data_IF_527013795871
#
_entry.id   IF_527013795871
#
_cell.length_a   1.000
_cell.length_b   1.000
_cell.length_c   1.000
_cell.angle_alpha   90.00
_cell.angle_beta   90.00
_cell.angle_gamma   90.00
#
_symmetry.space_group_name_H-M   'P 1'
#
loop_
_entity.id
_entity.type
_entity.pdbx_description
1 polymer ?
#
# COMPACT_ATOMS: atom_id res chain seq x y z
N UNK A 1 -3.23 4.72 9.09
CA UNK A 1 -4.41 5.12 7.68
C UNK A 1 -4.86 6.31 7.47
N UNK A 2 -5.49 6.93 8.26
CA UNK A 2 -6.98 7.81 7.86
C UNK A 2 -6.06 9.75 7.87
N UNK A 3 -4.72 9.52 8.60
CA UNK A 3 -4.41 10.74 8.27
C UNK A 3 -3.45 11.07 7.29
N UNK A 4 -2.73 9.57 6.75
CA UNK A 4 -2.03 9.56 5.80
C UNK A 4 -3.24 9.89 4.10
N UNK A 5 -4.26 9.26 3.94
CA UNK A 5 -5.02 9.36 2.83
C UNK A 5 -6.05 10.44 2.55
N UNK A 6 -6.00 11.59 3.57
CA UNK A 6 -6.84 13.16 3.66
C UNK A 6 -6.12 14.07 2.58
N UNK A 7 -5.12 13.74 2.29
CA UNK A 7 -4.63 14.80 1.35
C UNK A 7 -5.17 14.33 0.11
N UNK A 8 -5.11 13.33 -0.68
CA UNK A 8 -5.10 12.50 -1.53
C UNK A 8 -7.17 12.62 -2.04
N UNK A 9 -7.62 12.52 -0.73
CA UNK A 9 -8.92 12.83 -0.81
C UNK A 9 -9.35 14.13 -1.01
N UNK A 10 -9.18 14.82 -0.48
CA UNK A 10 -9.08 16.15 -0.40
C UNK A 10 -8.45 16.65 -2.00
N UNK A 11 -7.44 16.56 -2.59
CA UNK A 11 -7.08 16.94 -3.80
C UNK A 11 -8.48 15.87 -4.76
N UNK A 12 -8.64 15.32 -4.44
CA UNK A 12 -9.54 14.55 -5.39
C UNK A 12 -10.67 15.07 -6.12
N UNK A 13 -11.47 15.29 -4.63
CA UNK A 13 -12.39 16.17 -4.39
C UNK A 13 -11.95 17.83 -4.62
N UNK A 14 -11.24 18.55 -4.72
CA UNK A 14 -10.87 19.64 -5.51
C UNK A 14 -10.71 19.85 -6.78
N UNK A 15 -10.30 18.52 -7.27
CA UNK A 15 -10.08 18.39 -8.55
C UNK A 15 -11.50 17.91 -9.23
N UNK A 16 -12.51 17.36 -8.07
CA UNK A 16 -14.05 17.11 -9.03
C UNK A 16 -14.78 18.35 -9.04
N UNK A 17 -14.41 19.20 -7.11
CA UNK A 17 -15.23 20.30 -7.63
C UNK A 17 -14.65 21.70 -8.60
N UNK A 18 -13.21 21.92 -8.83
CA UNK A 18 -13.00 22.57 -9.92
C UNK A 18 -13.54 22.38 -11.27
N UNK A 19 -13.88 20.70 -12.18
CA UNK A 19 -14.19 20.02 -12.78
C UNK A 19 -15.59 20.36 -13.00
N UNK A 20 -16.41 20.93 -11.77
CA UNK A 20 -18.32 20.95 -12.09
C UNK A 20 -18.90 20.14 -11.81
N UNK A 21 -18.09 19.26 -10.94
CA UNK A 21 -18.27 17.76 -10.82
C UNK A 21 -20.09 17.54 -10.41
N UNK A 22 -21.16 17.04 -10.28
CA UNK A 22 -22.16 16.66 -9.91
C UNK A 22 -21.91 16.00 -8.24
N UNK A 23 -22.75 16.18 -7.41
CA UNK A 23 -22.05 16.35 -6.29
C UNK A 23 -21.91 14.51 -5.72
N UNK A 24 -22.33 13.56 -6.37
CA UNK A 24 -22.15 12.14 -6.07
C UNK A 24 -20.55 11.92 -6.37
N UNK A 25 -20.76 12.66 -8.23
CA UNK A 25 -19.08 12.35 -8.72
C UNK A 25 -18.21 13.29 -7.70
N UNK A 26 -18.53 14.31 -6.86
CA UNK A 26 -16.74 14.24 -5.97
C UNK A 26 -16.92 13.63 -4.63
N UNK A 27 -18.26 13.14 -3.97
CA UNK A 27 -17.77 11.76 -3.59
C UNK A 27 -16.90 10.49 -4.04
N UNK A 28 -17.56 10.30 -4.95
CA UNK A 28 -16.54 9.23 -5.74
C UNK A 28 -15.09 9.07 -5.71
N UNK A 29 -15.01 10.60 -6.40
CA UNK A 29 -13.65 10.87 -6.61
C UNK A 29 -12.51 11.00 -5.16
N UNK A 30 -13.52 11.41 -4.77
CA UNK A 30 -12.77 11.55 -2.73
C UNK A 30 -12.62 10.41 -2.25
N UNK A 31 -13.51 9.20 -2.36
CA UNK A 31 -13.28 7.74 -2.19
C UNK A 31 -12.27 7.25 -2.99
N UNK A 32 -11.87 7.63 -4.45
CA UNK A 32 -10.88 6.85 -5.42
C UNK A 32 -9.53 7.63 -4.29
N UNK A 33 -9.36 8.96 -4.31
CA UNK A 33 -8.49 9.45 -3.98
C UNK A 33 -7.76 8.97 -2.44
N UNK A 34 -8.90 8.47 -1.33
CA UNK A 34 -8.70 8.08 -0.43
C UNK A 34 -7.90 6.66 -0.53
N UNK A 35 -8.83 5.42 -1.57
CA UNK A 35 -8.09 4.29 -1.82
C UNK A 35 -6.97 3.92 -2.38
N UNK A 36 -7.03 4.67 -3.18
CA UNK A 36 -5.35 4.84 -4.26
C UNK A 36 -4.48 4.95 -2.69
N UNK A 37 -4.50 6.40 -2.13
CA UNK A 37 -3.58 6.47 -1.51
C UNK A 37 -3.38 5.34 -0.37
N UNK A 38 -4.44 4.88 0.49
CA UNK A 38 -4.02 3.78 1.04
C UNK A 38 -3.27 2.56 0.51
N UNK A 39 -3.47 2.11 -1.15
CA UNK A 39 -2.74 1.32 -1.71
C UNK A 39 -1.49 1.50 -2.08
N UNK A 40 -1.57 2.63 -2.45
CA UNK A 40 0.00 3.72 -2.76
C UNK A 40 0.96 3.42 -1.16
N UNK A 41 0.31 3.51 -0.13
CA UNK A 41 1.33 3.30 1.01
C UNK A 41 1.75 2.35 1.21
N UNK A 42 0.64 1.41 1.11
CA UNK A 42 1.18 -0.46 1.57
C UNK A 42 2.17 -0.53 0.73
N UNK A 43 1.79 -0.23 -0.87
CA UNK A 43 3.19 -0.79 -1.73
C UNK A 43 3.91 -0.04 -1.25
N UNK A 44 4.20 0.42 -1.20
CA UNK A 44 5.58 1.58 -0.95
C UNK A 44 6.24 0.54 0.65
N UNK A 45 5.27 0.32 1.56
CA UNK A 45 6.36 -0.09 3.01
C UNK A 45 6.66 -1.75 2.39
N UNK A 46 5.85 -1.92 1.17
CA UNK A 46 6.27 -3.35 0.62
C UNK A 46 7.64 -2.79 -0.25
N UNK A 47 8.17 -1.84 -0.70
CA UNK A 47 9.20 -1.66 -1.34
C UNK A 47 10.40 -1.59 -0.34
N UNK A 48 10.02 -0.54 1.18
CA UNK A 48 11.07 -0.44 2.01
C UNK A 48 11.65 -1.81 2.62
N UNK A 49 11.17 -3.09 2.32
CA UNK A 49 11.53 -4.25 3.13
C UNK A 49 12.91 -4.58 1.97
N UNK A 50 12.88 -4.16 0.26
CA UNK A 50 13.77 -4.59 -0.20
C UNK A 50 14.92 -4.26 -0.25
N UNK A 51 15.33 -2.69 0.61
CA UNK A 51 16.23 -2.33 0.25
C UNK A 51 17.03 -2.03 1.95
N UNK A 52 18.12 -2.93 2.00
CA UNK A 52 18.86 -2.79 3.29
C UNK A 52 18.89 -2.02 3.77
N UNK A 53 19.58 -0.46 3.09
CA UNK A 53 19.44 0.69 4.25
C UNK A 53 18.39 1.58 5.01
N UNK A 54 17.18 1.06 4.07
CA UNK A 54 15.57 1.10 4.44
C UNK A 54 15.12 0.54 5.24
N UNK A 55 15.28 -0.57 5.62
CA UNK A 55 15.10 -1.75 6.63
C UNK A 55 15.77 -1.65 7.73
N UNK A 56 16.91 -1.31 7.78
CA UNK A 56 18.06 -0.93 8.76
C UNK A 56 17.41 0.23 9.37
N UNK A 57 17.16 1.65 8.54
CA UNK A 57 16.63 2.51 8.90
C UNK A 57 15.56 2.29 9.58
N UNK A 58 14.02 1.71 9.24
CA UNK A 58 12.96 1.35 10.03
C UNK A 58 13.11 1.24 11.07
N UNK A 59 13.64 -0.13 11.52
CA UNK A 59 14.44 -1.12 12.27
C UNK A 59 14.32 -0.31 13.67
N UNK A 60 15.58 0.41 13.39
CA UNK A 60 16.50 1.35 14.25
C UNK A 60 15.73 2.80 15.01
N UNK A 61 15.27 3.78 13.70
CA UNK A 61 14.58 4.66 13.90
C UNK A 61 13.30 4.78 14.02
N UNK A 62 12.85 3.78 13.48
CA UNK A 62 11.21 3.75 13.49
C UNK A 62 10.25 2.48 13.32
N UNK A 63 9.39 1.92 12.62
CA UNK A 63 8.62 1.16 13.10
C UNK A 63 8.70 0.30 11.42
N UNK A 64 9.12 -0.93 11.59
CA UNK A 64 9.00 -2.13 11.11
C UNK A 64 8.00 -1.94 10.06
N UNK A 65 8.38 -2.05 8.28
CA UNK A 65 7.49 -2.07 7.04
C UNK A 65 6.04 -2.97 7.92
N UNK A 66 4.60 -2.17 7.37
CA UNK A 66 3.52 -3.35 8.13
C UNK A 66 3.72 -4.44 7.19
N UNK A 67 3.92 -4.70 5.73
CA UNK A 67 4.00 -6.48 5.80
C UNK A 67 5.02 -7.51 6.63
N UNK A 68 6.14 -6.62 7.09
CA UNK A 68 6.38 -7.68 7.99
C UNK A 68 6.30 -7.57 9.45
N UNK A 69 5.34 -6.73 9.92
CA UNK A 69 4.26 -6.53 10.82
C UNK A 69 3.63 -7.70 10.79
N UNK A 70 2.46 -7.67 9.57
CA UNK A 70 1.65 -8.78 9.57
C UNK A 70 2.57 -10.41 9.17
N UNK A 71 3.43 -10.29 8.56
CA UNK A 71 4.51 -11.61 9.04
C UNK A 71 4.81 -12.40 10.14
N UNK A 72 4.61 -10.98 10.40
CA UNK A 72 5.24 -11.46 12.45
C UNK A 72 3.53 -12.18 13.11
N UNK A 73 2.81 -12.57 12.77
CA UNK A 73 1.52 -13.02 12.87
C UNK A 73 1.90 -14.73 13.15
N UNK A 74 2.34 -14.96 12.20
CA UNK A 74 2.77 -16.36 12.01
C UNK A 74 4.09 -16.32 13.16
N UNK A 75 4.22 -17.29 14.40
CA UNK A 75 4.86 -17.32 15.21
C UNK A 75 6.34 -17.77 14.89
N UNK A 76 6.13 -19.16 13.75
CA UNK A 76 7.45 -19.36 13.24
C UNK A 76 8.30 -18.42 12.06
N UNK A 77 7.41 -17.18 11.76
CA UNK A 77 8.11 -16.33 10.48
C UNK A 77 8.13 -15.22 11.57
N UNK A 78 7.63 -15.17 12.94
CA UNK A 78 8.22 -14.18 13.72
C UNK A 78 9.34 -14.04 13.94
N UNK A 79 9.88 -15.93 14.79
CA UNK A 79 11.17 -16.21 15.13
C UNK A 79 12.39 -16.03 14.06
N UNK A 80 11.89 -16.31 12.83
CA UNK A 80 13.22 -16.08 11.47
C UNK A 80 13.47 -14.60 11.29
N UNK A 81 12.34 -13.85 11.10
CA UNK A 81 12.57 -12.57 11.03
C UNK A 81 13.44 -11.98 12.14
N UNK A 82 13.11 -11.84 13.47
CA UNK A 82 13.21 -11.61 14.64
C UNK A 82 15.08 -11.80 14.71
N UNK A 83 15.03 -13.02 14.37
CA UNK A 83 16.78 -13.62 14.11
C UNK A 83 17.32 -12.86 13.26
N UNK A 84 16.61 -12.57 11.81
CA UNK A 84 17.47 -11.90 10.89
C UNK A 84 17.65 -10.23 11.44
N UNK A 85 16.96 -9.54 12.13
CA UNK A 85 16.86 -8.32 12.43
C UNK A 85 17.30 -7.85 13.25
N UNK A 86 17.81 -8.67 14.22
CA UNK A 86 19.26 -8.80 15.54
C UNK A 86 20.44 -8.46 15.00
N UNK A 87 20.99 -9.08 13.56
CA UNK A 87 22.11 -8.62 13.57
C UNK A 87 22.55 -7.11 13.19
N UNK A 88 24.02 -6.62 13.78
CA UNK A 88 24.07 -5.45 14.14
C UNK A 88 24.07 -4.73 12.40
N UNK A 89 24.82 -5.11 11.20
CA UNK A 89 24.17 -4.68 9.93
C UNK A 89 23.57 -5.52 9.67
N UNK A 90 22.46 -4.46 8.39
CA UNK A 90 21.65 -5.67 7.76
C UNK A 90 22.29 -5.94 5.88
N UNK A 91 22.86 -6.91 5.53
CA UNK A 91 23.21 -7.22 4.22
C UNK A 91 21.95 -7.16 3.19
N UNK A 92 22.00 -7.26 1.81
CA UNK A 92 21.23 -7.59 0.97
C UNK A 92 20.59 -8.83 0.74
N UNK A 93 21.83 -9.61 1.55
CA UNK A 93 21.38 -11.43 1.19
C UNK A 93 20.55 -11.45 2.89
N UNK A 94 20.73 -11.00 3.87
CA UNK A 94 19.82 -10.90 4.94
C UNK A 94 18.18 -10.19 4.77
N UNK A 95 18.02 -9.09 3.72
CA UNK A 95 16.71 -8.70 3.07
C UNK A 95 16.61 -9.65 2.48
N UNK A 96 17.18 -10.27 1.80
CA UNK A 96 16.32 -11.61 0.71
C UNK A 96 15.91 -12.51 1.49
N UNK A 97 16.40 -12.74 2.74
CA UNK A 97 16.23 -14.08 3.43
C UNK A 97 14.41 -13.24 4.09
N UNK A 98 14.66 -12.42 4.65
CA UNK A 98 13.56 -11.49 5.34
C UNK A 98 12.13 -11.24 4.94
N UNK A 99 12.86 -11.11 3.39
CA UNK A 99 11.65 -11.04 2.25
C UNK A 99 10.86 -12.58 2.07
N UNK A 100 11.88 -13.44 1.53
CA UNK A 100 11.33 -14.59 2.00
C UNK A 100 10.68 -15.32 2.44
N UNK A 101 10.81 -15.34 3.74
CA UNK A 101 10.15 -15.21 5.11
C UNK A 101 8.82 -14.57 4.94
N UNK A 102 9.07 -13.17 4.36
CA UNK A 102 7.53 -12.61 4.68
C UNK A 102 6.77 -12.70 3.68
N UNK A 103 7.09 -12.96 2.42
CA UNK A 103 6.02 -13.48 1.33
C UNK A 103 5.47 -14.28 1.46
N UNK A 104 6.01 -15.33 1.90
CA UNK A 104 5.38 -17.38 2.69
C UNK A 104 4.63 -17.54 3.16
N UNK A 105 4.14 -16.57 3.84
CA UNK A 105 3.27 -16.51 4.73
C UNK A 105 1.22 -16.40 4.50
N UNK A 106 1.08 -16.47 4.79
CA UNK A 106 -0.51 -17.10 5.18
C UNK A 106 -1.39 -15.37 5.04
N UNK A 107 -0.64 -14.47 6.29
CA UNK A 107 -1.05 -12.97 6.42
C UNK A 107 -0.73 -12.55 5.34
N UNK A 108 0.81 -11.93 4.53
CA UNK A 108 0.64 -11.71 3.35
C UNK A 108 0.17 -11.84 2.46
N UNK A 109 -0.56 -12.98 1.93
CA UNK A 109 -1.50 -13.55 1.04
C UNK A 109 -3.06 -12.82 1.36
N UNK A 110 -3.42 -12.42 2.93
CA UNK A 110 -4.45 -12.29 3.47
C UNK A 110 -4.40 -10.39 2.70
N UNK A 111 -3.39 -10.15 3.54
CA UNK A 111 -3.05 -8.52 2.82
C UNK A 111 -2.75 -7.90 1.56
N UNK A 112 -1.82 -9.21 0.15
CA UNK A 112 -2.64 -8.46 -1.04
C UNK A 112 -4.02 -8.66 -1.71
N UNK A 113 -4.51 -9.76 -0.65
CA UNK A 113 -6.19 -9.89 -1.33
C UNK A 113 -6.91 -8.76 -0.42
N UNK A 114 -6.61 -8.02 1.02
CA UNK A 114 -7.48 -7.05 1.02
C UNK A 114 -6.91 -5.71 0.05
N UNK A 115 -5.41 -5.54 -0.06
CA UNK A 115 -5.12 -4.40 -1.15
C UNK A 115 -5.94 -4.42 -2.67
N UNK A 116 -6.01 -5.63 -3.36
CA UNK A 116 -7.37 -5.86 -4.55
C UNK A 116 -8.34 -5.53 -4.22
N UNK A 117 -9.01 -6.25 -3.11
CA UNK A 117 -10.75 -5.77 -2.86
C UNK A 117 -10.27 -3.84 -2.47
N UNK A 118 -9.66 -3.43 -2.32
CA UNK A 118 -9.56 -2.25 -2.44
C UNK A 118 -9.51 -1.37 -4.02
N UNK A 119 -8.66 -2.11 -4.42
CA UNK A 119 -8.75 -1.64 -6.15
C UNK A 119 -10.31 -1.93 -6.91
N UNK A 120 -10.20 -3.18 -6.67
CA UNK A 120 -11.87 -3.69 -7.33
C UNK A 120 -12.68 -2.48 -7.01
N UNK A 121 -12.88 -1.92 -5.90
CA UNK A 121 -13.99 -0.77 -5.40
C UNK A 121 -13.77 0.68 -6.18
N UNK A 122 -12.34 0.45 -6.41
CA UNK A 122 -12.08 1.92 -7.37
C UNK A 122 -12.30 1.49 -8.59
N UNK A 123 -12.12 0.65 -9.12
CA UNK A 123 -12.71 0.05 -10.42
C UNK A 123 -14.11 0.31 -10.76
N UNK A 124 -14.91 -0.51 -9.95
CA UNK A 124 -16.34 -0.49 -9.73
C UNK A 124 -16.56 1.34 -9.75
N UNK A 125 -16.20 2.25 -9.29
CA UNK A 125 -16.41 3.54 -9.48
C UNK A 125 -16.51 4.07 -10.46
N UNK A 126 -14.90 3.69 -11.25
CA UNK A 126 -14.54 4.37 -12.35
C UNK A 126 -15.73 3.92 -13.23
N UNK A 127 -15.93 2.62 -13.50
CA UNK A 127 -16.74 2.06 -14.71
C UNK A 127 -17.84 3.03 -14.52
N UNK A 128 -18.73 3.44 -13.94
CA UNK A 128 -19.81 4.79 -14.02
C UNK A 128 -19.67 5.55 -14.67
N UNK A 129 -18.07 6.34 -14.91
CA UNK A 129 -17.36 6.91 -15.32
C UNK A 129 -16.61 6.69 -17.13
N UNK A 130 -16.38 5.47 -17.19
CA UNK A 130 -16.01 5.10 -18.45
C UNK A 130 -17.16 5.29 -19.43
N UNK A 131 -18.11 5.22 -19.27
CA UNK A 131 -19.18 6.21 -20.56
C UNK A 131 -19.18 7.00 -21.03
N UNK A 132 -18.62 7.78 -19.74
CA UNK A 132 -18.53 9.68 -20.28
C UNK A 132 -17.08 9.79 -20.70
N UNK A 133 -16.70 10.15 -22.09
CA UNK A 133 -15.64 10.46 -22.76
C UNK A 133 -14.62 9.50 -23.44
N UNK A 134 -14.10 9.78 -24.32
CA UNK A 134 -12.37 9.47 -24.79
C UNK A 134 -11.63 10.10 -23.88
N UNK A 135 -10.76 9.26 -22.92
CA UNK A 135 -10.45 9.25 -21.87
C UNK A 135 -9.03 8.39 -21.99
N UNK A 136 -8.64 7.75 -22.57
CA UNK A 136 -7.40 6.80 -22.80
C UNK A 136 -6.51 7.12 -21.88
N UNK A 137 -5.96 7.62 -20.95
CA UNK A 137 -4.44 8.08 -20.19
C UNK A 137 -4.51 7.33 -18.59
N UNK A 138 -5.61 6.59 -17.97
CA UNK A 138 -5.29 6.25 -16.77
C UNK A 138 -5.08 4.61 -16.90
N UNK A 139 -4.31 3.70 -18.46
CA UNK A 139 -4.51 2.47 -18.89
C UNK A 139 -2.93 2.30 -18.68
N UNK A 140 -2.35 3.02 -17.43
CA UNK A 140 -0.60 2.50 -17.92
C UNK A 140 0.36 2.79 -16.61
N UNK A 141 -0.25 2.92 -15.92
CA UNK A 141 0.04 2.52 -14.18
C UNK A 141 -0.28 1.39 -13.56
#
# INVERSE_FOLDING_TARGET
MRRKGAVAEAAARAGAVIGDAAPEAIEDWGRIGRILSMVSNIRDEFVDMFEADELTNRRDNECLPLPILYAMHDPRAKKKITRLLKKDELTDDDVAKVVDVVLNVDEIRRLKSEMHNLIEQVSAILDKYKSCTKATILKKY
#
